data_IF_770727065869
#
_entry.id   IF_770727065869
#
_cell.length_a   1.000
_cell.length_b   1.000
_cell.length_c   1.000
_cell.angle_alpha   90.00
_cell.angle_beta   90.00
_cell.angle_gamma   90.00
#
_symmetry.space_group_name_H-M   'P 1'
#
loop_
_entity.id
_entity.type
_entity.pdbx_description
1 polymer ?
#
# COMPACT_ATOMS: atom_id res chain seq x y z
N UNK A 1 7.59 20.09 -17.01
CA UNK A 1 6.99 18.61 -17.08
C UNK A 1 6.67 18.35 -15.52
N UNK A 2 5.26 17.82 -15.28
CA UNK A 2 4.83 17.23 -14.33
C UNK A 2 5.25 16.20 -13.28
N UNK A 3 6.29 16.80 -12.61
CA UNK A 3 6.93 16.04 -11.80
C UNK A 3 6.10 14.83 -10.74
N UNK A 4 4.99 15.03 -10.78
CA UNK A 4 3.74 14.06 -10.06
C UNK A 4 3.31 12.93 -11.03
N UNK A 5 3.45 13.19 -12.47
CA UNK A 5 2.95 12.12 -13.16
C UNK A 5 4.02 11.09 -13.26
N UNK A 6 5.61 11.84 -13.49
CA UNK A 6 6.51 10.76 -13.46
C UNK A 6 6.29 9.73 -11.95
N UNK A 7 6.53 10.90 -10.68
CA UNK A 7 6.14 9.73 -9.44
C UNK A 7 5.12 8.99 -9.38
N UNK A 8 3.85 9.13 -9.85
CA UNK A 8 3.09 8.56 -9.88
C UNK A 8 2.85 7.11 -10.77
N UNK A 9 3.70 7.31 -11.98
CA UNK A 9 4.03 6.02 -12.71
C UNK A 9 5.20 5.72 -12.33
N UNK A 10 6.26 5.77 -11.53
CA UNK A 10 7.28 5.01 -10.92
C UNK A 10 6.95 3.77 -10.07
N UNK A 11 5.59 4.47 -8.97
CA UNK A 11 5.08 3.89 -8.05
C UNK A 11 4.08 3.44 -8.38
N UNK A 12 3.35 3.43 -9.60
CA UNK A 12 2.53 2.33 -10.17
C UNK A 12 3.27 1.05 -10.70
N UNK A 13 4.34 1.14 -11.33
CA UNK A 13 5.75 -0.25 -12.35
C UNK A 13 6.51 -0.72 -11.06
N UNK A 14 6.92 0.18 -10.12
CA UNK A 14 7.77 -0.67 -9.05
C UNK A 14 7.18 -0.58 -7.33
N UNK A 15 6.11 -1.13 -7.09
CA UNK A 15 5.31 -0.76 -6.09
C UNK A 15 6.58 -0.88 -4.87
N UNK A 16 6.47 -0.67 -3.66
CA UNK A 16 7.30 -1.15 -2.47
C UNK A 16 6.41 -1.47 -1.50
N UNK A 17 6.90 -2.30 -0.97
CA UNK A 17 6.40 -3.13 0.06
C UNK A 17 4.78 -3.42 -0.47
N UNK A 18 4.64 -4.30 -1.58
CA UNK A 18 3.59 -5.40 -1.94
C UNK A 18 3.32 -6.56 -1.95
N UNK A 19 4.65 -7.08 -0.43
CA UNK A 19 4.37 -8.15 -0.20
C UNK A 19 4.10 -8.29 1.45
N UNK A 20 3.49 -9.58 2.03
CA UNK A 20 2.60 -9.70 3.09
C UNK A 20 4.39 -9.57 4.27
N UNK A 21 4.16 -8.99 4.80
CA UNK A 21 5.04 -8.85 6.38
C UNK A 21 4.71 -9.72 7.49
N UNK A 22 6.24 -10.18 7.63
CA UNK A 22 5.94 -11.27 8.69
C UNK A 22 5.15 -11.77 10.16
N UNK A 23 5.49 -10.81 11.00
CA UNK A 23 5.07 -10.77 12.07
C UNK A 23 4.02 -9.23 12.10
N UNK A 24 3.22 -8.93 11.32
CA UNK A 24 2.18 -8.25 11.36
C UNK A 24 1.67 -8.14 12.76
N UNK A 25 1.76 -6.80 13.15
CA UNK A 25 0.66 -6.60 14.42
C UNK A 25 -0.74 -6.31 14.43
N UNK A 26 -0.95 -5.62 13.03
CA UNK A 26 -2.63 -5.44 12.75
C UNK A 26 -2.74 -5.73 11.00
N UNK A 27 -3.78 -6.11 10.62
CA UNK A 27 -3.95 -6.02 9.16
C UNK A 27 -5.59 -5.61 9.22
N UNK A 28 -5.84 -4.67 7.60
CA UNK A 28 -7.21 -4.11 7.13
C UNK A 28 -7.23 -4.52 5.70
N UNK A 29 -8.59 -5.29 5.88
CA UNK A 29 -8.94 -4.89 4.21
C UNK A 29 -10.16 -4.31 3.99
N UNK A 30 -9.89 -3.31 2.54
CA UNK A 30 -10.58 -1.99 2.28
C UNK A 30 -11.14 -2.11 0.69
N UNK A 31 -12.35 -1.99 0.45
CA UNK A 31 -12.79 -2.28 -0.82
C UNK A 31 -13.49 -0.63 -1.41
N UNK A 32 -13.35 -0.18 -2.56
CA UNK A 32 -13.78 0.46 -3.36
C UNK A 32 -14.88 -0.23 -4.45
N UNK A 33 -16.13 -0.25 -4.35
CA UNK A 33 -17.09 -1.01 -5.13
C UNK A 33 -17.28 -0.41 -6.06
N UNK A 34 -16.97 1.18 -5.96
CA UNK A 34 -17.10 1.45 -7.46
C UNK A 34 -16.33 1.75 -8.72
N UNK A 35 -15.12 1.61 -8.05
CA UNK A 35 -13.72 1.17 -9.06
C UNK A 35 -13.35 -0.35 -9.23
N UNK A 36 -13.66 -0.88 -7.72
CA UNK A 36 -13.48 -2.23 -8.28
C UNK A 36 -11.82 -2.12 -7.51
N UNK A 37 -11.51 -1.42 -6.74
CA UNK A 37 -10.34 -1.09 -5.98
C UNK A 37 -10.47 -1.98 -5.02
N UNK A 38 -9.10 -2.58 -4.44
CA UNK A 38 -9.07 -3.94 -3.35
C UNK A 38 -7.41 -3.41 -2.75
N UNK A 39 -7.62 -3.25 -1.23
CA UNK A 39 -6.39 -2.16 -0.53
C UNK A 39 -6.20 -3.57 0.65
N UNK A 40 -5.24 -4.54 0.46
CA UNK A 40 -4.73 -5.16 1.64
C UNK A 40 -3.88 -4.48 2.42
N UNK A 41 -3.77 -3.94 3.74
CA UNK A 41 -2.66 -3.51 4.46
C UNK A 41 -2.70 -4.01 5.49
N UNK A 42 -1.37 -4.09 5.74
CA UNK A 42 -0.46 -5.00 6.85
C UNK A 42 0.51 -3.98 7.45
N UNK A 43 0.59 -3.84 9.17
CA UNK A 43 1.31 -3.27 9.71
C UNK A 43 2.55 -4.08 9.99
N UNK A 44 3.23 -3.50 11.10
CA UNK A 44 4.00 -4.02 12.22
C UNK A 44 4.38 -3.11 12.92
N UNK A 45 3.45 -2.61 14.43
CA UNK A 45 4.15 -1.31 15.14
C UNK A 45 5.01 -1.98 16.26
N UNK A 46 6.33 -1.25 16.54
CA UNK A 46 7.26 -1.37 17.62
C UNK A 46 6.75 -0.41 18.79
N UNK A 47 6.84 -1.01 19.85
CA UNK A 47 6.63 0.18 20.74
C UNK A 47 5.56 1.77 20.99
N UNK A 48 4.50 1.14 19.76
CA UNK A 48 3.60 1.97 20.04
C UNK A 48 3.67 3.13 18.57
N UNK A 49 4.96 2.34 17.74
CA UNK A 49 4.89 3.26 16.54
C UNK A 49 5.10 1.81 15.60
#
# INVERSE_FOLDING_TARGET
MSIYAEMILDHYQNPRNNSSIKGATSKVDLDNPLCGDKIHMEIREKDGV
#
